data_IF_452544714049
#
_entry.id   IF_452544714049
#
_cell.length_a   1.000
_cell.length_b   1.000
_cell.length_c   1.000
_cell.angle_alpha   90.00
_cell.angle_beta   90.00
_cell.angle_gamma   90.00
#
_symmetry.space_group_name_H-M   'P 1'
#
loop_
_entity.id
_entity.type
_entity.pdbx_description
1 polymer ?
#
# COMPACT_ATOMS: atom_id res chain seq x y z
N UNK A 1 40.05 56.48 74.46
CA UNK A 1 39.26 55.08 74.14
C UNK A 1 39.22 55.07 72.58
N UNK A 2 38.83 54.30 72.47
CA UNK A 2 38.62 54.03 70.73
C UNK A 2 37.11 53.58 71.09
N UNK A 3 35.97 54.34 70.19
CA UNK A 3 34.82 54.06 69.98
C UNK A 3 34.27 52.54 69.62
N UNK A 4 33.21 52.12 70.15
CA UNK A 4 33.04 50.60 69.48
C UNK A 4 32.95 50.89 67.37
N UNK A 5 33.73 49.65 67.58
CA UNK A 5 33.62 49.26 65.89
C UNK A 5 32.09 49.55 65.09
N UNK A 6 32.36 49.87 63.83
CA UNK A 6 31.24 50.35 63.56
C UNK A 6 30.46 48.98 62.96
N UNK A 7 29.63 49.30 62.83
CA UNK A 7 28.51 47.82 62.32
C UNK A 7 29.18 47.10 60.90
N UNK A 8 29.04 46.27 60.64
CA UNK A 8 29.16 45.78 59.26
C UNK A 8 28.59 46.37 58.18
N UNK A 9 28.52 46.86 57.18
CA UNK A 9 27.77 47.21 55.62
C UNK A 9 26.90 46.02 55.36
N UNK A 10 25.22 46.38 55.07
CA UNK A 10 24.76 45.26 54.19
C UNK A 10 25.43 44.69 53.37
N UNK A 11 25.44 43.13 53.35
CA UNK A 11 26.09 42.56 52.24
C UNK A 11 25.09 42.94 50.58
N UNK A 12 26.19 43.45 49.94
CA UNK A 12 25.54 44.03 48.50
C UNK A 12 24.52 42.99 47.79
N UNK A 13 23.93 43.63 47.06
CA UNK A 13 22.43 43.00 46.30
C UNK A 13 23.18 42.13 45.36
N UNK A 14 22.61 40.71 45.55
CA UNK A 14 23.57 39.77 44.69
C UNK A 14 22.82 40.16 43.09
N UNK A 15 24.04 39.87 42.04
CA UNK A 15 24.42 40.53 40.90
C UNK A 15 23.28 39.41 40.31
N UNK A 16 22.77 40.16 39.20
CA UNK A 16 21.49 39.72 38.51
C UNK A 16 21.67 38.13 37.57
N UNK A 17 20.78 37.05 37.98
CA UNK A 17 20.89 35.88 37.54
C UNK A 17 21.63 35.86 35.63
N UNK A 18 22.48 35.02 35.33
CA UNK A 18 23.26 34.84 34.16
C UNK A 18 22.28 34.49 33.02
N UNK A 19 22.19 35.21 32.33
CA UNK A 19 21.48 34.37 30.83
C UNK A 19 21.21 33.25 30.78
N UNK A 20 20.25 32.70 30.30
CA UNK A 20 20.00 31.47 30.16
C UNK A 20 21.12 30.73 29.20
N UNK A 21 21.52 29.83 29.22
CA UNK A 21 22.13 29.35 27.95
C UNK A 21 21.64 29.14 26.59
N UNK A 22 22.32 29.47 25.39
CA UNK A 22 21.58 29.08 24.40
C UNK A 22 20.86 27.64 23.83
N UNK A 23 19.89 27.66 23.39
CA UNK A 23 19.42 26.22 23.46
C UNK A 23 20.86 25.33 22.54
N UNK A 24 20.71 24.06 22.55
CA UNK A 24 21.50 23.58 22.41
C UNK A 24 20.99 23.22 20.78
N UNK A 25 22.06 23.32 19.67
CA UNK A 25 21.62 23.03 18.25
C UNK A 25 20.66 21.90 18.37
N UNK A 26 19.48 22.04 17.55
CA UNK A 26 18.57 20.90 17.07
C UNK A 26 19.33 19.61 16.50
N UNK A 27 19.58 18.68 17.00
CA UNK A 27 19.98 17.22 16.87
C UNK A 27 19.95 17.01 15.06
N UNK A 28 20.81 17.15 14.46
CA UNK A 28 20.07 16.28 13.14
C UNK A 28 18.83 15.81 13.17
N UNK A 29 18.19 15.85 11.24
CA UNK A 29 16.63 15.16 11.43
C UNK A 29 17.55 14.03 11.06
N UNK A 30 16.66 12.84 12.34
CA UNK A 30 17.34 11.49 11.86
C UNK A 30 16.79 11.11 10.43
N UNK A 31 18.14 10.42 10.12
CA UNK A 31 17.22 9.15 8.48
C UNK A 31 15.55 8.85 8.89
N UNK A 32 14.80 10.11 7.95
CA UNK A 32 13.66 8.78 8.09
C UNK A 32 13.79 7.60 7.66
N UNK A 33 13.74 6.61 8.71
CA UNK A 33 13.40 5.32 8.23
C UNK A 33 12.85 5.01 7.10
N UNK A 34 12.85 5.09 5.62
CA UNK A 34 12.18 4.58 4.63
C UNK A 34 11.05 3.65 5.03
N UNK A 35 9.91 4.21 4.60
CA UNK A 35 8.93 3.38 5.46
C UNK A 35 9.09 2.53 4.17
N UNK A 36 8.77 1.20 3.73
CA UNK A 36 8.15 0.57 2.87
C UNK A 36 7.66 0.19 2.15
N UNK A 37 7.10 0.96 1.03
CA UNK A 37 6.16 1.03 -0.36
C UNK A 37 6.40 0.35 -1.65
N UNK A 38 4.72 -0.12 -1.58
CA UNK A 38 4.84 -0.67 -2.84
C UNK A 38 3.40 -0.87 -2.87
N UNK A 39 2.87 -0.18 -3.90
CA UNK A 39 1.24 -0.49 -4.10
C UNK A 39 0.97 -0.14 -5.51
N UNK A 40 -0.13 -0.59 -5.78
CA UNK A 40 -0.64 -0.26 -7.07
C UNK A 40 -1.64 -0.24 -7.45
N UNK A 41 -2.90 0.26 -8.83
CA UNK A 41 -4.06 0.27 -8.64
C UNK A 41 -4.42 1.18 -10.36
N UNK A 42 -4.71 -0.43 -10.91
CA UNK A 42 -4.87 -0.53 -12.51
C UNK A 42 -6.29 -0.53 -12.92
N UNK A 43 -6.65 -0.47 -14.04
CA UNK A 43 -8.41 -0.47 -14.46
C UNK A 43 -8.03 -1.41 -16.13
N UNK A 44 -8.90 -1.43 -16.22
CA UNK A 44 -9.15 -2.26 -17.33
C UNK A 44 -9.16 -1.35 -18.49
N UNK A 45 -8.78 -1.47 -19.62
CA UNK A 45 -9.12 -0.49 -20.97
C UNK A 45 -9.95 -1.12 -22.27
N UNK A 46 -10.18 -2.59 -22.02
CA UNK A 46 -10.84 -3.01 -23.24
C UNK A 46 -11.92 -4.13 -22.26
N UNK A 47 -12.82 -4.75 -23.00
CA UNK A 47 -14.50 -5.38 -22.11
C UNK A 47 -13.47 -6.62 -22.88
N UNK A 48 -13.90 -7.88 -22.02
CA UNK A 48 -13.63 -9.24 -22.66
C UNK A 48 -12.17 -9.65 -22.88
N UNK A 49 -11.39 -9.46 -21.76
CA UNK A 49 -10.45 -9.87 -21.95
C UNK A 49 -9.72 -11.54 -21.98
N UNK A 50 -8.64 -11.42 -22.84
CA UNK A 50 -8.42 -13.54 -23.11
C UNK A 50 -8.59 -13.89 -21.86
N UNK A 51 -9.29 -14.94 -22.03
CA UNK A 51 -9.32 -15.96 -20.58
C UNK A 51 -8.27 -17.22 -20.43
N UNK A 52 -7.91 -17.33 -19.01
CA UNK A 52 -7.22 -18.57 -18.78
C UNK A 52 -5.34 -17.58 -18.94
N UNK A 53 -5.40 -16.58 -18.76
CA UNK A 53 -3.96 -15.88 -18.90
C UNK A 53 -4.00 -14.35 -17.54
N UNK A 54 -2.99 -14.17 -17.39
CA UNK A 54 -3.38 -13.05 -16.71
C UNK A 54 -3.97 -11.89 -17.40
N UNK A 55 -4.87 -11.35 -16.38
CA UNK A 55 -5.73 -9.91 -17.38
C UNK A 55 -4.70 -8.53 -17.12
N UNK A 56 -4.86 -8.20 -18.49
CA UNK A 56 -3.85 -6.54 -18.58
C UNK A 56 -4.59 -5.83 -18.36
N UNK A 57 -4.04 -4.96 -17.02
CA UNK A 57 -4.63 -3.77 -16.22
C UNK A 57 -3.85 -2.58 -16.62
N UNK A 58 -3.97 -2.05 -18.37
CA UNK A 58 -3.38 -1.21 -18.84
C UNK A 58 -3.70 0.21 -18.52
N UNK A 59 -4.79 0.67 -18.16
CA UNK A 59 -4.91 2.02 -17.50
C UNK A 59 -4.44 1.86 -16.05
N UNK A 60 -3.63 2.42 -15.81
CA UNK A 60 -2.69 2.94 -14.82
C UNK A 60 -2.80 4.03 -14.29
N UNK A 61 -3.69 3.76 -12.25
CA UNK A 61 -4.22 4.92 -12.19
C UNK A 61 -3.17 4.84 -10.56
N UNK A 62 -2.14 4.23 -10.26
CA UNK A 62 -1.20 4.29 -9.42
C UNK A 62 -0.19 3.28 -9.54
N UNK A 63 1.11 3.44 -9.60
CA UNK A 63 2.77 2.14 -9.44
C UNK A 63 3.67 2.91 -9.62
N UNK A 64 3.70 4.07 -8.56
CA UNK A 64 5.22 4.57 -8.06
C UNK A 64 6.28 3.72 -8.34
N UNK A 65 5.75 2.15 -7.64
CA UNK A 65 6.94 1.65 -7.37
C UNK A 65 7.18 0.57 -8.50
N UNK A 66 6.48 0.65 -9.62
CA UNK A 66 6.92 -0.40 -10.48
C UNK A 66 6.52 -2.01 -10.45
N UNK A 67 6.08 -2.08 -8.91
CA UNK A 67 5.66 -3.86 -9.03
C UNK A 67 4.62 -4.20 -10.00
N UNK A 68 3.71 -3.55 -9.88
CA UNK A 68 2.78 -3.78 -11.37
C UNK A 68 3.31 -3.87 -12.69
N UNK A 69 2.76 -4.87 -13.90
CA UNK A 69 3.01 -4.62 -14.90
C UNK A 69 2.19 -5.01 -15.47
N UNK A 70 1.68 -3.41 -16.55
CA UNK A 70 0.52 -3.81 -17.36
C UNK A 70 1.14 -5.02 -18.62
N UNK A 71 1.93 -4.90 -19.26
CA UNK A 71 2.08 -5.83 -20.00
C UNK A 71 1.81 -6.85 -19.75
N UNK A 72 1.95 -7.45 -18.70
CA UNK A 72 2.02 -8.95 -18.03
C UNK A 72 0.90 -9.09 -17.64
N UNK A 73 0.42 -8.05 -16.61
CA UNK A 73 -1.09 -8.04 -15.87
C UNK A 73 -0.22 -8.65 -14.74
N UNK A 74 0.61 -8.42 -14.38
CA UNK A 74 1.18 -9.58 -13.13
C UNK A 74 1.62 -7.98 -12.29
N UNK A 75 1.35 -8.27 -10.68
CA UNK A 75 2.31 -8.03 -9.62
C UNK A 75 3.51 -8.89 -9.31
N UNK A 76 4.06 -7.94 -8.87
CA UNK A 76 5.62 -8.43 -8.59
C UNK A 76 6.31 -8.27 -7.87
N UNK A 77 6.29 -9.04 -5.89
CA UNK A 77 6.64 -8.81 -5.24
C UNK A 77 8.26 -8.30 -4.76
N UNK A 78 8.17 -7.47 -4.32
CA UNK A 78 9.76 -7.10 -4.07
C UNK A 78 10.05 -7.51 -2.31
N UNK A 79 9.14 -6.72 -1.66
CA UNK A 79 9.26 -6.54 -0.44
C UNK A 79 8.44 -7.82 0.10
N UNK A 80 9.12 -8.71 1.09
CA UNK A 80 8.37 -9.73 1.61
C UNK A 80 7.63 -9.04 2.68
N UNK A 81 6.37 -9.64 2.95
CA UNK A 81 5.08 -9.17 3.76
C UNK A 81 3.97 -9.30 3.38
N UNK A 82 2.98 -8.98 4.32
CA UNK A 82 1.71 -9.14 4.29
C UNK A 82 1.21 -8.08 3.34
N UNK A 83 -0.23 -8.34 2.39
CA UNK A 83 -0.42 -7.74 1.19
C UNK A 83 -2.07 -7.43 1.15
N UNK A 84 -2.41 -6.46 0.83
CA UNK A 84 -3.99 -6.69 0.38
C UNK A 84 -4.24 -6.32 -1.30
N UNK A 85 -4.89 -7.21 -1.61
CA UNK A 85 -5.61 -7.20 -3.01
C UNK A 85 -6.47 -7.50 -3.07
N UNK A 86 -7.20 -6.35 -4.30
CA UNK A 86 -8.90 -5.94 -4.28
C UNK A 86 -8.81 -5.74 -5.85
N UNK A 87 -10.48 -6.58 -6.17
CA UNK A 87 -10.86 -6.44 -7.54
C UNK A 87 -12.25 -5.76 -7.35
N UNK A 88 -12.22 -5.01 -8.12
CA UNK A 88 -13.97 -4.22 -8.23
C UNK A 88 -14.04 -4.51 -10.00
N UNK A 89 -15.04 -5.66 -10.16
CA UNK A 89 -14.61 -5.74 -11.95
C UNK A 89 -16.21 -6.10 -12.33
N UNK A 90 -16.58 -4.85 -13.33
CA UNK A 90 -17.83 -4.95 -13.79
C UNK A 90 -18.16 -5.91 -14.47
N UNK A 91 -19.36 -6.66 -14.49
CA UNK A 91 -19.77 -7.55 -15.12
C UNK A 91 -20.82 -7.34 -16.14
N UNK A 92 -21.13 -7.92 -17.38
CA UNK A 92 -21.87 -7.28 -18.62
C UNK A 92 -22.25 -8.42 -19.60
N UNK A 93 -23.02 -8.70 -19.85
CA UNK A 93 -23.79 -9.47 -21.07
C UNK A 93 -23.65 -11.06 -21.03
N UNK A 94 -22.16 -11.28 -20.09
CA UNK A 94 -22.21 -13.05 -19.62
C UNK A 94 -22.05 -12.68 -18.48
N UNK A 95 -22.37 -13.96 -17.41
CA UNK A 95 -21.69 -14.25 -16.18
C UNK A 95 -19.84 -13.89 -16.28
N UNK A 96 -19.57 -13.66 -14.95
CA UNK A 96 -17.84 -13.58 -14.89
C UNK A 96 -17.58 -14.80 -13.88
N UNK A 97 -16.16 -15.65 -14.06
CA UNK A 97 -15.65 -16.00 -12.88
C UNK A 97 -14.59 -15.90 -12.64
N UNK A 98 -14.30 -15.03 -11.87
CA UNK A 98 -13.01 -14.45 -11.97
C UNK A 98 -11.93 -14.88 -10.97
N UNK A 99 -10.70 -15.17 -11.05
CA UNK A 99 -9.61 -16.49 -10.21
C UNK A 99 -8.57 -14.74 -9.60
N UNK A 100 -8.41 -14.73 -8.69
CA UNK A 100 -7.16 -14.46 -8.25
C UNK A 100 -5.77 -15.55 -7.87
N UNK A 101 -4.72 -15.15 -8.74
CA UNK A 101 -3.85 -16.36 -8.97
C UNK A 101 -2.85 -15.79 -7.95
N UNK A 102 -2.18 -16.47 -6.89
CA UNK A 102 -1.09 -16.51 -6.39
C UNK A 102 0.05 -17.62 -5.88
N UNK A 103 1.29 -17.17 -5.88
CA UNK A 103 2.28 -18.94 -6.12
C UNK A 103 1.88 -19.55 -6.91
N UNK A 104 1.48 -19.29 -8.08
CA UNK A 104 0.75 -20.71 -9.35
C UNK A 104 -0.24 -21.07 -8.81
N UNK A 105 -0.79 -20.85 -8.38
CA UNK A 105 -2.25 -21.10 -7.65
C UNK A 105 -3.24 -20.25 -7.74
N UNK A 106 -4.63 -20.66 -7.98
CA UNK A 106 -5.61 -20.12 -8.02
C UNK A 106 -6.53 -20.12 -6.91
N UNK A 107 -5.56 -19.50 -5.85
CA UNK A 107 -6.53 -19.83 -4.47
C UNK A 107 -7.35 -18.81 -4.42
N UNK A 108 -8.67 -17.78 -4.61
CA UNK A 108 -9.33 -16.95 -4.78
C UNK A 108 -9.91 -16.93 -5.79
N UNK A 109 -11.34 -17.49 -6.07
CA UNK A 109 -12.39 -17.32 -7.02
C UNK A 109 -13.20 -16.63 -6.88
N UNK A 110 -14.14 -15.80 -7.69
CA UNK A 110 -15.38 -14.81 -7.48
C UNK A 110 -16.34 -15.44 -8.69
N UNK A 111 -17.44 -15.27 -8.03
CA UNK A 111 -18.38 -15.35 -9.85
C UNK A 111 -19.56 -14.94 -9.65
N UNK A 112 -19.87 -14.15 -10.79
CA UNK A 112 -20.99 -13.55 -10.80
C UNK A 112 -21.82 -14.22 -11.66
N UNK A 113 -23.65 -14.50 -11.35
CA UNK A 113 -24.01 -15.34 -12.65
C UNK A 113 -25.57 -13.70 -12.54
N UNK A 114 -25.14 -13.21 -13.95
CA UNK A 114 -26.16 -12.22 -14.49
C UNK A 114 -27.53 -12.60 -14.85
N UNK A 115 -28.47 -12.36 -14.93
CA UNK A 115 -30.01 -12.64 -15.21
C UNK A 115 -30.13 -11.49 -16.40
N UNK A 116 -29.97 -12.18 -17.44
CA UNK A 116 -30.28 -11.11 -18.77
C UNK A 116 -29.33 -9.86 -19.23
N UNK A 117 -29.83 -8.80 -19.03
CA UNK A 117 -29.21 -7.66 -19.39
C UNK A 117 -28.90 -6.48 -18.77
N UNK A 118 -28.59 -7.55 -17.36
CA UNK A 118 -27.78 -6.52 -16.14
C UNK A 118 -26.66 -6.53 -16.09
N UNK A 119 -26.42 -5.17 -15.42
CA UNK A 119 -24.83 -4.99 -15.07
C UNK A 119 -24.91 -4.90 -13.53
N UNK A 120 -23.76 -6.18 -13.41
CA UNK A 120 -23.34 -6.09 -12.00
C UNK A 120 -21.79 -6.13 -11.59
N UNK A 121 -21.69 -6.24 -10.66
CA UNK A 121 -19.85 -6.24 -10.00
C UNK A 121 -19.68 -7.27 -9.51
N UNK A 122 -18.33 -7.76 -9.69
CA UNK A 122 -17.72 -8.99 -9.15
C UNK A 122 -16.71 -8.37 -7.70
N UNK A 123 -16.68 -8.10 -6.61
CA UNK A 123 -15.82 -8.16 -5.88
C UNK A 123 -14.88 -9.24 -4.91
N UNK A 124 -13.53 -8.75 -4.58
CA UNK A 124 -13.15 -9.65 -3.84
C UNK A 124 -11.61 -8.43 -3.00
N UNK A 125 -11.99 -8.73 -1.61
CA UNK A 125 -10.60 -8.05 -1.10
C UNK A 125 -10.17 -9.56 -0.47
N UNK A 126 -8.88 -9.56 -0.31
CA UNK A 126 -8.29 -10.54 0.27
C UNK A 126 -6.58 -10.24 0.94
N UNK A 127 -6.15 -10.34 2.27
CA UNK A 127 -4.94 -10.60 2.76
C UNK A 127 -4.08 -11.57 2.35
N UNK A 128 -2.83 -11.33 1.65
CA UNK A 128 -1.92 -12.43 1.40
C UNK A 128 -0.41 -12.08 2.14
N UNK A 129 -0.02 -13.33 2.38
CA UNK A 129 1.34 -13.39 2.73
C UNK A 129 2.19 -13.60 1.32
N UNK A 130 3.14 -12.61 1.15
CA UNK A 130 3.81 -12.36 0.18
C UNK A 130 5.30 -12.80 -0.18
N UNK A 131 6.48 -13.96 -0.58
CA UNK A 131 8.15 -13.50 -0.65
C UNK A 131 8.10 -12.34 -1.70
N UNK A 132 9.57 -12.47 -1.49
CA UNK A 132 10.03 -11.54 -2.48
C UNK A 132 10.11 -12.61 -3.91
N UNK A 133 9.79 -12.30 -5.07
CA UNK A 133 9.71 -12.75 -6.39
C UNK A 133 8.26 -13.47 -6.82
N UNK A 134 7.00 -13.65 -5.42
CA UNK A 134 5.77 -14.14 -5.99
C UNK A 134 5.48 -12.74 -6.42
N UNK A 135 4.51 -13.69 -7.56
CA UNK A 135 3.79 -12.89 -8.64
C UNK A 135 2.08 -13.47 -8.19
N UNK A 136 1.00 -12.31 -8.14
CA UNK A 136 -0.29 -11.83 -8.11
C UNK A 136 -0.90 -11.37 -9.43
N UNK A 137 -2.03 -11.83 -9.66
CA UNK A 137 -2.70 -11.50 -11.00
C UNK A 137 -3.75 -12.20 -10.93
N UNK A 138 -4.63 -11.72 -11.76
CA UNK A 138 -6.22 -12.11 -12.18
C UNK A 138 -6.79 -12.74 -13.74
N UNK A 139 -7.56 -14.00 -13.26
CA UNK A 139 -7.63 -14.55 -14.80
C UNK A 139 -9.15 -14.51 -14.44
N UNK A 140 -9.76 -14.41 -15.72
CA UNK A 140 -10.62 -14.79 -15.90
C UNK A 140 -11.34 -16.72 -17.08
N UNK A 141 -12.37 -17.04 -16.42
CA UNK A 141 -12.83 -18.32 -17.15
C UNK A 141 -13.35 -18.01 -18.73
N UNK A 142 -12.88 -19.23 -19.50
CA UNK A 142 -13.52 -18.93 -20.97
C UNK A 142 -14.93 -18.82 -20.99
N UNK A 143 -15.41 -19.39 -20.42
CA UNK A 143 -17.26 -20.19 -20.42
C UNK A 143 -18.25 -18.71 -19.49
N UNK A 144 -16.95 -17.85 -18.67
CA UNK A 144 -17.24 -17.00 -17.61
C UNK A 144 -17.02 -16.06 -18.03
N UNK A 145 -16.65 -15.31 -18.96
CA UNK A 145 -15.70 -14.13 -19.49
C UNK A 145 -17.39 -13.14 -19.81
N UNK A 146 -17.29 -12.65 -18.54
CA UNK A 146 -18.60 -11.14 -18.36
C UNK A 146 -17.79 -9.96 -18.25
N UNK A 147 -16.20 -10.28 -18.37
CA UNK A 147 -15.51 -9.10 -17.92
C UNK A 147 -15.56 -7.84 -18.88
N UNK A 148 -15.85 -6.67 -17.73
CA UNK A 148 -16.46 -5.51 -18.60
C UNK A 148 -15.81 -4.16 -18.13
N UNK A 149 -16.14 -3.28 -18.97
CA UNK A 149 -15.67 -1.93 -18.83
C UNK A 149 -16.08 -0.99 -20.10
N UNK A 150 -16.53 0.39 -19.72
CA UNK A 150 -17.05 0.94 -20.64
C UNK A 150 -16.68 2.54 -19.71
N UNK A 151 -17.20 3.64 -20.48
CA UNK A 151 -16.76 5.62 -20.42
C UNK A 151 -17.56 4.82 -19.01
N UNK A 152 -18.69 4.52 -19.05
CA UNK A 152 -19.38 4.75 -17.51
C UNK A 152 -18.78 3.70 -16.56
N UNK A 153 -18.17 2.44 -16.55
CA UNK A 153 -17.69 1.30 -15.67
C UNK A 153 -16.73 1.02 -15.62
N UNK A 154 -16.38 0.90 -14.39
CA UNK A 154 -14.49 0.80 -14.33
C UNK A 154 -14.19 -0.37 -14.07
N UNK A 155 -13.52 -2.02 -14.48
CA UNK A 155 -13.11 -2.60 -13.71
C UNK A 155 -11.45 -2.54 -13.12
N UNK A 156 -11.69 -2.87 -11.85
CA UNK A 156 -10.10 -2.31 -11.53
C UNK A 156 -8.99 -3.23 -10.73
N UNK A 157 -7.94 -3.95 -10.93
CA UNK A 157 -7.14 -4.01 -9.71
C UNK A 157 -6.41 -3.49 -8.84
N UNK A 158 -6.73 -3.62 -7.59
CA UNK A 158 -5.42 -3.05 -6.86
C UNK A 158 -4.58 -3.98 -5.87
N UNK A 159 -3.61 -3.27 -5.12
CA UNK A 159 -2.56 -4.34 -4.77
C UNK A 159 -1.75 -2.82 -3.85
N UNK A 160 -1.31 -3.42 -2.59
CA UNK A 160 -0.50 -2.98 -1.49
C UNK A 160 0.06 -3.34 -0.82
N UNK A 161 0.67 -3.05 -0.29
CA UNK A 161 1.77 -3.83 0.69
C UNK A 161 0.99 -3.35 2.73
N UNK A 162 0.13 -4.22 3.31
CA UNK A 162 -0.05 -3.71 4.44
C UNK A 162 0.88 -3.57 4.97
N UNK A 163 1.85 -4.62 5.85
CA UNK A 163 3.37 -3.91 6.50
C UNK A 163 4.50 -5.26 6.12
N UNK A 164 5.66 -4.83 6.05
CA UNK A 164 6.78 -5.69 6.11
C UNK A 164 6.79 -6.64 6.72
N UNK A 165 7.37 -7.82 6.09
CA UNK A 165 7.69 -9.27 7.09
C UNK A 165 8.78 -8.29 8.43
N UNK A 166 8.55 -8.91 9.54
CA UNK A 166 9.86 -8.47 10.32
C UNK A 166 10.97 -9.20 9.67
N UNK A 167 11.80 -8.53 10.06
CA UNK A 167 13.46 -9.03 9.76
C UNK A 167 13.36 -9.64 11.08
N UNK A 168 13.46 -11.22 10.76
CA UNK A 168 13.97 -11.90 12.17
C UNK A 168 15.62 -11.98 11.83
N UNK A 169 16.42 -11.54 13.26
CA UNK A 169 17.41 -11.63 13.42
C UNK A 169 18.21 -10.35 14.05
N UNK A 170 17.18 -9.39 14.31
CA UNK A 170 17.44 -8.04 15.28
C UNK A 170 16.91 -8.36 16.68
N UNK A 171 17.78 -10.00 17.40
CA UNK A 171 17.55 -9.89 18.60
C UNK A 171 18.52 -9.52 19.02
N UNK A 172 18.29 -8.57 20.07
CA UNK A 172 18.92 -8.04 20.91
C UNK A 172 19.99 -8.90 21.75
#
# INVERSE_FOLDING_TARGET
>A
PTGPKGDIGNKGVRGPTGKKGSRGFKGSKGELARVPRSAFSAGLSKPFPPPNIPIKFEKILYNDQGNYSPVTGKFNCSIPGTYVFSYHITVRGRPARISLVAQNKKQFKSRETLYGQEIDQASLLVILKLSAGDQVWLEVSKDWNGVYVSAEDDSIFTGFLLYPEETSGISP
#
